data_IF_334243123692
#
_entry.id   IF_334243123692
#
_cell.length_a   1.000
_cell.length_b   1.000
_cell.length_c   1.000
_cell.angle_alpha   90.00
_cell.angle_beta   90.00
_cell.angle_gamma   90.00
#
_symmetry.space_group_name_H-M   'P 1'
#
loop_
_entity.id
_entity.type
_entity.pdbx_description
1 polymer ?
#
# COMPACT_ATOMS: atom_id res chain seq x y z
N UNK A 1 -6.76 4.91 17.29
CA UNK A 1 -5.30 5.94 17.64
C UNK A 1 -4.57 5.99 16.27
N UNK A 2 -4.53 7.70 16.25
CA UNK A 2 -3.98 8.64 15.10
C UNK A 2 -2.27 8.14 15.08
N UNK A 3 -1.95 7.57 13.68
CA UNK A 3 -0.31 6.84 13.44
C UNK A 3 -0.15 8.81 13.20
N UNK A 4 0.90 9.10 13.47
CA UNK A 4 1.34 10.66 13.23
C UNK A 4 2.03 9.97 11.76
N UNK A 5 1.72 10.67 10.67
CA UNK A 5 1.83 11.04 9.14
C UNK A 5 3.17 11.41 8.80
N UNK A 6 4.12 10.65 8.74
CA UNK A 6 5.27 11.39 8.43
C UNK A 6 5.33 11.96 6.60
N UNK A 7 5.39 13.09 6.70
CA UNK A 7 5.29 13.67 5.72
C UNK A 7 6.43 13.00 4.42
N UNK A 8 7.48 13.29 5.04
CA UNK A 8 8.45 12.43 3.81
C UNK A 8 8.17 10.97 3.13
N UNK A 9 7.33 10.53 3.35
CA UNK A 9 7.05 9.11 3.18
C UNK A 9 6.14 9.44 1.66
N UNK A 10 5.40 10.30 1.33
CA UNK A 10 4.83 11.30 0.29
C UNK A 10 5.45 11.57 -0.93
N UNK A 11 4.58 11.10 -1.97
CA UNK A 11 5.21 12.12 -2.85
C UNK A 11 4.05 12.56 -3.93
N UNK A 12 4.50 13.72 -5.06
CA UNK A 12 3.55 14.05 -5.44
C UNK A 12 2.68 13.21 -6.73
N UNK A 13 1.66 12.98 -6.58
CA UNK A 13 1.10 11.64 -7.68
C UNK A 13 0.52 12.45 -9.15
N UNK A 14 0.87 13.66 -8.94
CA UNK A 14 0.55 14.53 -10.45
C UNK A 14 1.81 14.15 -11.47
N UNK A 15 1.59 13.55 -12.71
CA UNK A 15 2.63 12.71 -13.63
C UNK A 15 3.17 13.90 -14.21
N UNK A 16 2.29 15.43 -14.14
CA UNK A 16 3.01 16.40 -15.22
C UNK A 16 3.61 17.82 -14.10
N UNK A 17 4.03 16.71 -12.74
CA UNK A 17 4.84 17.02 -11.77
C UNK A 17 6.52 17.42 -11.90
N UNK A 18 7.26 17.85 -11.71
CA UNK A 18 8.54 17.93 -11.79
C UNK A 18 9.01 17.42 -11.04
N UNK A 19 7.96 17.19 -9.35
CA UNK A 19 8.65 16.17 -8.37
C UNK A 19 7.65 15.11 -8.19
N UNK A 20 7.08 14.75 -9.18
CA UNK A 20 6.35 13.27 -9.41
C UNK A 20 7.03 12.65 -8.39
N UNK A 21 6.96 10.83 -8.29
CA UNK A 21 7.75 10.13 -7.84
C UNK A 21 8.53 10.38 -6.74
N UNK A 22 8.98 11.25 -6.42
CA UNK A 22 10.25 11.95 -5.26
C UNK A 22 9.25 11.76 -4.43
N UNK A 23 10.38 11.31 -3.22
CA UNK A 23 9.96 11.60 -1.60
C UNK A 23 11.08 12.25 -0.74
N UNK A 24 10.57 13.28 0.21
CA UNK A 24 11.45 13.44 1.17
C UNK A 24 11.65 14.67 0.32
N UNK A 25 11.01 15.81 -0.33
CA UNK A 25 11.33 16.85 -0.67
C UNK A 25 11.01 18.35 0.40
N UNK A 26 10.35 17.85 1.18
CA UNK A 26 9.09 18.99 1.66
C UNK A 26 8.40 19.85 1.42
N UNK A 27 8.17 19.54 0.12
CA UNK A 27 7.04 20.10 -0.62
C UNK A 27 5.57 20.00 -0.71
N UNK A 28 5.35 18.22 0.01
CA UNK A 28 4.08 17.96 0.50
C UNK A 28 3.98 18.77 1.59
N UNK A 29 2.24 19.01 1.94
CA UNK A 29 1.60 19.44 3.07
C UNK A 29 0.02 19.31 3.70
N UNK A 30 -0.15 18.98 4.52
CA UNK A 30 -1.30 19.01 4.72
C UNK A 30 -2.56 20.19 4.91
N UNK A 31 -2.81 20.34 3.87
CA UNK A 31 -3.89 21.45 3.48
C UNK A 31 -5.25 21.55 4.07
N UNK A 32 -5.72 20.33 4.15
CA UNK A 32 -7.39 20.25 4.98
C UNK A 32 -7.35 18.94 5.80
N UNK A 33 -8.61 18.42 6.25
CA UNK A 33 -9.06 17.60 6.12
C UNK A 33 -10.73 17.40 5.57
N UNK A 34 -11.37 15.90 4.99
CA UNK A 34 -12.41 15.78 4.34
C UNK A 34 -12.82 14.42 4.73
N UNK A 35 -14.01 14.41 4.40
CA UNK A 35 -14.98 13.52 5.04
C UNK A 35 -15.29 12.93 6.76
N UNK A 36 -15.83 11.99 6.72
CA UNK A 36 -16.78 11.85 7.99
C UNK A 36 -15.55 11.48 8.79
N UNK A 37 -14.61 10.81 8.32
CA UNK A 37 -13.48 10.31 8.96
C UNK A 37 -11.83 11.27 9.33
N UNK A 38 -12.29 12.85 9.24
CA UNK A 38 -11.39 13.54 8.95
C UNK A 38 -10.21 13.33 8.40
N UNK A 39 -10.23 12.82 7.42
CA UNK A 39 -8.82 11.97 6.51
C UNK A 39 -7.87 13.55 5.87
N UNK A 40 -6.85 13.40 6.38
CA UNK A 40 -5.89 14.61 5.54
C UNK A 40 -6.10 14.87 3.80
N UNK A 41 -6.42 15.81 3.35
CA UNK A 41 -6.01 16.30 2.10
C UNK A 41 -4.46 16.49 1.98
N UNK A 42 -4.05 16.18 1.52
CA UNK A 42 -2.27 16.77 1.15
C UNK A 42 -2.18 17.31 -0.39
N UNK A 43 -1.42 18.31 -0.08
CA UNK A 43 -0.59 19.35 -1.42
C UNK A 43 0.65 19.53 -1.68
N UNK A 44 0.63 19.22 -2.94
CA UNK A 44 1.97 19.13 -3.45
C UNK A 44 2.23 21.35 -3.68
N UNK A 45 3.62 21.69 -3.04
CA UNK A 45 3.54 22.85 -3.42
C UNK A 45 4.38 23.74 -4.90
N UNK A 46 4.52 22.35 -5.42
CA UNK A 46 4.95 22.65 -6.85
C UNK A 46 4.18 22.87 -7.95
N UNK A 47 3.53 22.41 -7.79
CA UNK A 47 2.18 22.16 -8.90
C UNK A 47 1.35 22.03 -8.46
N UNK A 48 0.63 22.42 -6.87
CA UNK A 48 -0.19 23.29 -6.02
C UNK A 48 -1.27 21.48 -6.39
N UNK A 49 -1.20 20.57 -6.71
CA UNK A 49 -2.21 19.77 -6.89
C UNK A 49 -2.75 19.04 -5.59
N UNK A 50 -3.49 18.46 -5.12
CA UNK A 50 -4.44 17.71 -3.98
C UNK A 50 -4.68 16.40 -4.14
N UNK A 51 -4.55 15.62 -2.89
CA UNK A 51 -4.51 14.12 -3.18
C UNK A 51 -4.44 13.80 -1.83
N UNK A 52 -5.20 13.07 -1.43
CA UNK A 52 -5.61 11.75 -0.46
C UNK A 52 -4.16 11.67 0.78
N UNK A 53 -4.40 11.79 1.68
CA UNK A 53 -3.10 10.53 1.88
C UNK A 53 -3.01 9.20 2.23
N UNK A 54 -4.48 8.76 1.89
CA UNK A 54 -4.82 7.35 1.35
C UNK A 54 -4.03 7.08 0.17
N UNK A 55 -3.62 8.12 -0.83
CA UNK A 55 -3.47 8.23 -2.46
C UNK A 55 -2.58 6.41 -2.58
N UNK A 56 -1.60 6.81 -1.50
CA UNK A 56 -0.15 5.89 -1.63
C UNK A 56 -0.12 4.33 -0.89
N UNK A 57 -1.72 4.47 -0.24
CA UNK A 57 -2.06 3.42 0.38
C UNK A 57 -2.81 2.37 -0.36
N UNK A 58 -2.55 0.89 0.25
CA UNK A 58 -3.84 -0.56 -0.13
C UNK A 58 -5.45 0.18 -0.06
N UNK A 59 -5.57 0.93 0.44
CA UNK A 59 -6.90 1.36 0.86
C UNK A 59 -7.23 2.52 -0.08
N UNK A 60 -6.41 3.48 -1.03
CA UNK A 60 -7.33 4.37 -1.57
C UNK A 60 -8.47 3.63 -2.43
N UNK A 61 -9.35 4.40 -2.62
CA UNK A 61 -10.39 4.82 -3.89
C UNK A 61 -11.26 3.06 -3.04
N UNK A 62 -11.06 2.27 -1.89
CA UNK A 62 -12.16 1.29 -1.48
C UNK A 62 -13.11 1.97 -0.60
N UNK A 63 -14.38 1.63 -1.30
CA UNK A 63 -15.82 1.63 0.10
C UNK A 63 -15.30 0.81 1.07
N UNK A 64 -14.57 0.01 1.13
CA UNK A 64 -14.50 -1.18 2.05
C UNK A 64 -14.20 -0.81 3.19
N UNK A 65 -14.46 -1.24 4.42
CA UNK A 65 -14.09 -1.00 5.93
C UNK A 65 -12.55 -1.38 5.81
N UNK A 66 -11.71 -0.86 6.50
CA UNK A 66 -10.43 -1.03 6.57
C UNK A 66 -9.79 -2.56 7.10
N UNK A 67 -11.18 -2.84 8.38
CA UNK A 67 -10.91 -4.01 8.75
C UNK A 67 -11.46 -5.09 8.01
N UNK A 68 -12.46 -4.99 7.75
CA UNK A 68 -12.59 -6.04 6.38
C UNK A 68 -11.33 -6.09 5.00
N UNK A 69 -10.60 -5.55 5.11
CA UNK A 69 -9.90 -5.38 4.17
C UNK A 69 -8.43 -6.22 4.29
N UNK A 70 -8.21 -6.43 5.58
CA UNK A 70 -7.30 -6.99 6.01
C UNK A 70 -7.31 -8.00 6.57
N UNK A 71 -8.92 -8.46 7.05
CA UNK A 71 -9.28 -9.73 7.44
C UNK A 71 -9.26 -10.42 5.56
N UNK A 72 -9.90 -10.13 4.73
CA UNK A 72 -9.58 -10.42 3.40
C UNK A 72 -7.87 -10.94 3.02
N UNK A 73 -7.24 -10.30 3.23
CA UNK A 73 -5.82 -10.17 3.13
C UNK A 73 -4.90 -11.21 3.70
N UNK A 74 -4.99 -11.32 5.18
CA UNK A 74 -5.21 -12.08 5.71
C UNK A 74 -5.06 -13.44 5.52
N UNK A 75 -6.97 -13.87 5.51
CA UNK A 75 -7.31 -15.08 4.92
C UNK A 75 -6.72 -15.97 3.89
N UNK A 76 -6.29 -15.11 2.75
CA UNK A 76 -5.75 -15.41 1.71
C UNK A 76 -3.96 -15.94 1.90
N UNK A 77 -3.26 -14.74 3.10
CA UNK A 77 -2.15 -15.06 3.12
C UNK A 77 -2.04 -16.52 4.15
N UNK A 78 -3.09 -17.22 4.58
CA UNK A 78 -3.59 -18.61 5.71
C UNK A 78 -3.45 -19.33 4.40
N UNK A 79 -3.49 -19.19 3.40
CA UNK A 79 -4.01 -20.27 2.19
C UNK A 79 -5.43 -20.28 1.70
N UNK A 80 -6.45 -19.76 1.67
CA UNK A 80 -7.73 -19.37 1.81
C UNK A 80 -7.80 -19.49 0.17
N UNK A 81 -8.46 -19.77 -0.90
CA UNK A 81 -8.70 -19.32 -2.07
C UNK A 81 -9.90 -18.57 -1.89
N UNK A 82 -9.75 -17.62 -3.08
CA UNK A 82 -10.71 -16.36 -3.12
C UNK A 82 -12.35 -16.61 -2.75
N UNK A 83 -13.05 -18.05 -3.14
CA UNK A 83 -14.11 -18.17 -3.10
C UNK A 83 -13.82 -18.38 -1.14
N UNK A 84 -13.51 -18.65 -0.60
CA UNK A 84 -13.46 -19.05 1.08
C UNK A 84 -13.30 -17.69 1.85
N UNK A 85 -12.18 -17.07 1.04
CA UNK A 85 -12.06 -15.56 1.90
C UNK A 85 -13.31 -14.84 1.58
N UNK A 86 -14.32 -15.01 0.17
CA UNK A 86 -15.15 -14.31 -0.06
C UNK A 86 -16.16 -14.13 0.95
N UNK A 87 -16.56 -15.28 0.91
CA UNK A 87 -17.37 -16.45 1.99
C UNK A 87 -17.00 -15.36 3.44
N UNK A 88 -16.19 -16.02 3.67
CA UNK A 88 -15.57 -15.65 5.14
C UNK A 88 -15.89 -13.98 5.89
N UNK A 89 -15.25 -13.24 4.54
CA UNK A 89 -15.35 -12.01 4.79
C UNK A 89 -16.91 -11.58 4.48
N UNK A 90 -17.69 -12.16 4.00
CA UNK A 90 -18.92 -11.59 3.89
C UNK A 90 -18.74 -10.61 2.85
N UNK A 91 -18.09 -10.59 1.65
CA UNK A 91 -17.77 -9.86 0.58
C UNK A 91 -17.74 -10.49 -0.74
N UNK A 92 -18.06 -9.72 -1.78
CA UNK A 92 -18.35 -10.02 -3.66
C UNK A 92 -16.65 -10.30 -3.97
N UNK A 93 -16.69 -11.55 -4.27
CA UNK A 93 -15.73 -12.34 -4.67
C UNK A 93 -14.53 -11.51 -5.69
N UNK A 94 -15.35 -10.95 -6.65
CA UNK A 94 -14.59 -9.62 -7.53
C UNK A 94 -14.16 -8.77 -6.43
N UNK A 95 -14.41 -8.38 -5.51
CA UNK A 95 -13.99 -7.35 -4.69
C UNK A 95 -13.26 -7.79 -3.68
N UNK A 96 -12.72 -8.79 -3.29
CA UNK A 96 -12.06 -9.97 -2.78
C UNK A 96 -10.46 -9.37 -3.88
N UNK A 97 -10.89 -10.27 -5.09
CA UNK A 97 -9.64 -10.49 -5.83
C UNK A 97 -8.69 -9.15 -6.59
N UNK A 98 -9.74 -7.66 -5.89
CA UNK A 98 -9.32 -6.48 -6.38
C UNK A 98 -8.66 -6.13 -4.85
N UNK A 99 -8.62 -6.33 -4.02
CA UNK A 99 -8.07 -6.06 -2.85
C UNK A 99 -6.29 -6.85 -2.48
N UNK A 100 -6.41 -8.31 -2.84
CA UNK A 100 -5.60 -9.28 -3.24
C UNK A 100 -4.53 -8.56 -4.22
N UNK A 101 -4.99 -7.94 -5.72
CA UNK A 101 -4.42 -7.51 -6.70
C UNK A 101 -3.48 -6.20 -6.00
N UNK A 102 -4.41 -5.48 -5.60
CA UNK A 102 -3.85 -4.15 -4.86
C UNK A 102 -2.49 -4.41 -3.73
N UNK A 103 -2.78 -5.01 -3.12
CA UNK A 103 -1.90 -5.92 -2.09
C UNK A 103 -0.47 -5.87 -2.56
N UNK A 104 -0.37 -7.03 -3.42
CA UNK A 104 0.75 -7.81 -4.42
C UNK A 104 1.31 -6.39 -4.71
N UNK A 105 0.43 -5.32 -5.49
CA UNK A 105 1.61 -4.33 -6.17
C UNK A 105 1.69 -3.38 -5.07
N UNK A 106 1.64 -3.49 -4.12
CA UNK A 106 2.27 -2.22 -3.11
C UNK A 106 2.79 -3.14 -2.03
N UNK A 107 3.02 -4.31 -2.41
CA UNK A 107 4.21 -5.03 -1.70
C UNK A 107 5.36 -5.35 -2.58
N UNK A 108 4.94 -5.41 -3.91
CA UNK A 108 6.22 -5.06 -5.43
C UNK A 108 6.52 -3.77 -5.02
N UNK A 109 6.46 -2.61 -5.11
CA UNK A 109 6.61 -1.49 -4.91
C UNK A 109 7.34 -1.41 -3.71
N UNK A 110 7.47 -1.73 -2.63
CA UNK A 110 7.72 -1.66 -1.53
C UNK A 110 9.29 -2.19 -1.18
N UNK A 111 8.68 -3.18 -2.06
CA UNK A 111 10.10 -4.29 -1.77
C UNK A 111 11.56 -3.71 -3.09
N UNK A 112 11.15 -3.58 -4.33
CA UNK A 112 11.50 -3.23 -5.40
C UNK A 112 12.84 -2.03 -5.37
N UNK A 113 12.46 -1.17 -4.17
CA UNK A 113 13.70 -0.25 -3.94
C UNK A 113 14.64 -0.95 -3.21
N UNK A 114 14.60 -1.62 -2.33
CA UNK A 114 15.32 -2.28 -1.42
C UNK A 114 15.81 -3.23 -2.53
N UNK A 115 15.55 -4.09 -3.13
CA UNK A 115 15.82 -5.32 -4.26
C UNK A 115 17.11 -4.61 -5.09
N UNK A 116 16.75 -3.63 -5.89
CA UNK A 116 17.78 -2.67 -6.60
C UNK A 116 18.93 -2.19 -5.75
N UNK A 117 18.51 -1.56 -4.99
CA UNK A 117 19.73 -1.39 -3.91
C UNK A 117 20.68 -2.36 -3.48
N UNK A 118 20.20 -3.59 -3.30
CA UNK A 118 21.34 -4.46 -2.78
C UNK A 118 21.87 -5.20 -3.73
N UNK A 119 21.10 -4.80 -5.69
CA UNK A 119 21.27 -5.58 -6.49
C UNK A 119 20.60 -6.92 -6.50
N UNK A 120 20.00 -7.39 -5.60
CA UNK A 120 19.26 -9.06 -5.55
C UNK A 120 17.30 -9.29 -6.41
N UNK A 121 17.82 -10.42 -6.48
CA UNK A 121 16.56 -10.47 -7.30
C UNK A 121 15.20 -11.29 -6.27
N UNK A 122 14.36 -11.04 -6.69
CA UNK A 122 13.35 -11.81 -5.39
C UNK A 122 13.55 -12.98 -5.99
N UNK A 123 13.81 -13.90 -6.51
CA UNK A 123 13.91 -15.55 -6.34
C UNK A 123 14.71 -15.57 -5.65
N UNK A 124 16.08 -15.20 -5.51
CA UNK A 124 17.52 -15.23 -5.05
C UNK A 124 17.04 -15.13 -3.39
N UNK A 125 16.28 -13.92 -3.31
CA UNK A 125 15.95 -13.74 -1.52
C UNK A 125 14.84 -15.14 -1.57
N UNK A 126 13.93 -15.33 -1.91
CA UNK A 126 12.98 -16.24 -1.53
C UNK A 126 13.75 -17.72 -1.04
N UNK A 127 14.51 -17.93 -1.95
CA UNK A 127 15.53 -19.25 -2.31
C UNK A 127 16.38 -19.16 -1.10
N UNK A 128 16.97 -18.02 -0.77
CA UNK A 128 17.70 -17.93 0.57
C UNK A 128 16.82 -18.06 1.88
N UNK A 129 15.93 -17.55 2.08
CA UNK A 129 15.06 -17.67 2.90
C UNK A 129 14.72 -19.17 3.49
N UNK A 130 14.12 -19.90 2.60
CA UNK A 130 14.06 -21.07 2.24
C UNK A 130 14.69 -21.99 3.00
N UNK A 131 16.17 -21.79 2.77
CA UNK A 131 17.41 -22.07 2.91
C UNK A 131 17.73 -22.31 4.36
N UNK A 132 17.86 -20.89 4.91
CA UNK A 132 17.93 -20.60 6.06
C UNK A 132 16.56 -21.63 7.20
N UNK A 133 15.41 -21.32 6.70
CA UNK A 133 14.50 -22.13 7.27
C UNK A 133 14.73 -23.31 7.66
N UNK A 134 14.71 -24.38 6.76
CA UNK A 134 15.83 -25.43 6.93
C UNK A 134 16.68 -26.14 7.13
N UNK A 135 17.80 -25.18 7.02
CA UNK A 135 18.95 -24.72 8.31
C UNK A 135 18.65 -24.90 10.11
N UNK A 136 17.61 -24.09 10.38
CA UNK A 136 17.22 -24.27 11.57
C UNK A 136 16.02 -25.41 12.20
N UNK A 137 15.86 -26.15 11.31
CA UNK A 137 14.73 -27.39 11.79
C UNK A 137 15.76 -28.31 11.60
#
# INVERSE_FOLDING_TARGET
>A
MEIPINLDDFFCPNEDCDNHGKKGLGNIVIYDRYGRSRRKLLKCKTCNSTFSERRLSVFFGLHTKESKIKEVIHNLLEGMSFREAASASELDKDTVQRIWKRFVISCEESVESLLKEFNIKLEDLIVLLYKRTKRKR
#
